data_IF_941440339851
#
_entry.id   IF_941440339851
#
_cell.length_a   1.000
_cell.length_b   1.000
_cell.length_c   1.000
_cell.angle_alpha   90.00
_cell.angle_beta   90.00
_cell.angle_gamma   90.00
#
_symmetry.space_group_name_H-M   'P 1'
#
loop_
_entity.id
_entity.type
_entity.pdbx_description
1 polymer ?
#
# COMPACT_ATOMS: atom_id res chain seq x y z
N UNK A 1 3.06 -1.63 55.39
CA UNK A 1 4.05 -1.85 54.24
C UNK A 1 3.11 -1.38 52.80
N UNK A 2 4.07 -1.07 52.06
CA UNK A 2 3.73 -0.83 50.63
C UNK A 2 3.80 -2.11 49.77
N UNK A 3 2.99 -2.31 48.73
CA UNK A 3 2.99 -3.65 47.99
C UNK A 3 4.40 -3.62 47.62
N UNK A 4 5.41 -3.04 47.03
CA UNK A 4 6.94 -3.36 46.51
C UNK A 4 7.68 -3.31 47.67
N UNK A 5 7.38 -3.58 48.73
CA UNK A 5 7.99 -4.31 49.97
C UNK A 5 7.68 -5.61 49.99
N UNK A 6 6.15 -5.57 50.02
CA UNK A 6 6.03 -7.16 50.60
C UNK A 6 6.40 -8.34 49.07
N UNK A 7 6.30 -7.95 47.94
CA UNK A 7 6.71 -7.80 47.20
C UNK A 7 7.78 -8.83 46.67
N UNK A 8 9.22 -7.27 47.46
CA UNK A 8 10.63 -7.93 47.20
C UNK A 8 10.37 -8.93 48.31
N UNK A 9 10.12 -8.57 49.42
CA UNK A 9 10.16 -9.77 50.74
C UNK A 9 9.88 -11.03 50.30
N UNK A 10 9.11 -11.15 49.83
CA UNK A 10 8.69 -12.85 48.76
C UNK A 10 10.01 -12.80 48.17
N UNK A 11 10.52 -12.37 46.96
CA UNK A 11 11.73 -13.20 46.30
C UNK A 11 12.63 -13.45 47.23
N UNK A 12 13.17 -13.14 48.17
CA UNK A 12 13.99 -13.73 49.09
C UNK A 12 13.07 -14.28 50.40
N UNK A 13 12.46 -15.28 50.24
CA UNK A 13 11.80 -15.94 51.09
C UNK A 13 11.23 -15.09 52.57
N UNK A 14 11.56 -13.84 52.49
CA UNK A 14 10.89 -13.52 53.62
C UNK A 14 10.14 -13.12 54.02
N UNK A 15 9.50 -13.01 55.58
CA UNK A 15 8.30 -12.87 55.95
C UNK A 15 8.13 -11.53 56.73
N UNK A 16 9.37 -10.88 57.23
CA UNK A 16 10.06 -9.23 57.01
C UNK A 16 11.22 -9.48 57.41
N UNK A 17 11.75 -7.89 57.30
CA UNK A 17 13.42 -7.39 57.14
C UNK A 17 13.53 -7.34 58.61
N UNK A 18 12.81 -7.40 59.46
CA UNK A 18 13.61 -7.38 60.93
C UNK A 18 14.82 -8.12 60.72
N UNK A 19 15.63 -7.76 61.20
CA UNK A 19 16.59 -8.67 61.75
C UNK A 19 17.35 -8.81 60.54
N UNK A 20 17.53 -8.80 59.65
CA UNK A 20 18.20 -9.56 58.15
C UNK A 20 19.31 -8.23 58.13
N UNK A 21 20.81 -8.74 57.47
CA UNK A 21 21.42 -7.94 57.36
C UNK A 21 21.73 -8.00 55.62
N UNK A 22 22.29 -6.44 55.58
CA UNK A 22 22.53 -6.64 53.95
C UNK A 22 23.32 -7.54 53.64
N UNK A 23 24.76 -8.43 54.79
CA UNK A 23 25.30 -9.02 53.95
C UNK A 23 24.34 -10.55 54.16
N UNK A 24 23.39 -10.94 54.59
CA UNK A 24 22.42 -12.04 54.16
C UNK A 24 21.27 -11.81 53.46
N UNK A 25 21.37 -10.59 52.84
CA UNK A 25 20.24 -10.46 51.71
C UNK A 25 21.35 -10.35 50.55
N UNK A 26 22.84 -10.27 50.48
CA UNK A 26 23.60 -10.46 49.36
C UNK A 26 23.85 -11.94 49.05
N UNK A 27 23.83 -12.70 50.18
CA UNK A 27 23.95 -14.41 50.42
C UNK A 27 22.60 -14.82 49.35
N UNK A 28 21.95 -14.28 49.95
CA UNK A 28 20.66 -14.45 49.19
C UNK A 28 20.35 -14.20 47.40
N UNK A 29 20.67 -13.42 47.42
CA UNK A 29 20.67 -12.87 45.96
C UNK A 29 21.17 -13.18 44.91
N UNK A 30 22.81 -13.56 45.73
CA UNK A 30 23.92 -14.56 44.79
C UNK A 30 22.85 -15.80 44.40
N UNK A 31 22.44 -16.53 45.45
CA UNK A 31 21.81 -17.94 45.23
C UNK A 31 20.92 -17.64 44.03
N UNK A 32 19.49 -16.47 43.97
CA UNK A 32 18.67 -16.74 43.78
C UNK A 32 19.59 -16.49 42.01
N UNK A 33 20.08 -15.05 41.59
CA UNK A 33 20.86 -15.08 40.63
C UNK A 33 21.30 -15.90 39.80
N UNK A 34 21.99 -17.21 40.59
CA UNK A 34 22.25 -18.26 39.81
C UNK A 34 21.70 -19.15 39.51
N UNK A 35 20.17 -18.71 39.83
CA UNK A 35 19.11 -20.09 39.59
C UNK A 35 17.90 -19.72 37.98
N UNK A 36 17.92 -18.17 38.45
CA UNK A 36 17.27 -16.75 37.57
C UNK A 36 17.90 -16.23 36.25
N UNK A 37 19.50 -16.70 36.82
CA UNK A 37 19.97 -16.13 35.08
C UNK A 37 19.82 -16.75 33.54
N UNK A 38 19.71 -15.59 32.46
CA UNK A 38 19.40 -16.32 31.41
C UNK A 38 20.36 -17.28 30.94
N UNK A 39 21.80 -16.82 31.40
CA UNK A 39 22.71 -17.96 30.56
C UNK A 39 22.87 -19.05 31.25
N UNK A 40 21.91 -19.62 32.78
CA UNK A 40 21.73 -20.48 32.76
C UNK A 40 20.51 -20.97 32.94
N UNK A 41 19.77 -20.90 32.17
CA UNK A 41 18.10 -21.30 31.89
C UNK A 41 17.17 -20.58 32.69
N UNK A 42 17.29 -19.34 33.16
CA UNK A 42 16.04 -18.37 33.78
C UNK A 42 15.67 -17.68 32.73
N UNK A 43 14.65 -17.04 33.53
CA UNK A 43 13.89 -15.89 32.55
C UNK A 43 14.22 -14.49 32.63
N UNK A 44 14.92 -14.15 31.35
CA UNK A 44 14.94 -12.43 31.59
C UNK A 44 13.92 -11.31 32.78
N UNK A 45 12.84 -11.88 32.18
CA UNK A 45 12.10 -10.70 33.12
C UNK A 45 11.86 -11.36 34.48
N UNK A 46 12.29 -12.67 35.22
CA UNK A 46 12.29 -12.81 36.39
C UNK A 46 13.84 -12.27 36.61
N UNK A 47 14.27 -12.20 36.17
CA UNK A 47 15.97 -12.03 36.61
C UNK A 47 16.13 -10.69 36.56
N UNK A 48 15.44 -9.60 35.85
CA UNK A 48 15.13 -8.30 36.65
C UNK A 48 14.17 -7.69 37.49
N UNK A 49 13.14 -8.78 37.28
CA UNK A 49 12.48 -8.51 39.26
C UNK A 49 13.02 -9.09 39.93
N UNK A 50 13.97 -9.84 40.33
CA UNK A 50 14.89 -10.28 41.30
C UNK A 50 15.50 -9.24 41.15
N UNK A 51 16.25 -8.63 40.32
CA UNK A 51 17.55 -7.54 40.60
C UNK A 51 16.64 -6.22 41.17
N UNK A 52 15.44 -5.80 40.60
CA UNK A 52 14.85 -4.66 41.17
C UNK A 52 14.57 -4.83 42.65
N UNK A 53 14.30 -6.29 43.24
CA UNK A 53 13.53 -6.66 44.36
C UNK A 53 15.00 -6.39 45.44
N UNK A 54 16.11 -6.55 45.04
CA UNK A 54 17.13 -6.72 45.57
C UNK A 54 17.05 -5.03 45.81
N UNK A 55 17.90 -4.71 44.82
CA UNK A 55 18.20 -2.77 45.34
C UNK A 55 17.54 -2.10 46.04
N UNK A 56 15.75 -2.35 45.84
CA UNK A 56 15.20 -1.93 46.74
C UNK A 56 15.40 -1.90 48.40
N UNK A 57 15.50 -3.37 48.57
CA UNK A 57 16.18 -4.00 49.78
C UNK A 57 17.49 -3.63 50.26
N UNK A 58 18.24 -3.33 49.48
CA UNK A 58 19.56 -2.97 49.68
C UNK A 58 19.29 -1.58 50.17
N UNK A 59 18.45 -0.62 49.29
CA UNK A 59 18.30 0.65 49.86
C UNK A 59 17.79 0.84 51.27
N UNK A 60 16.78 0.19 51.08
CA UNK A 60 16.25 0.24 53.02
C UNK A 60 16.38 -0.20 53.87
N UNK A 61 17.79 -1.25 53.78
CA UNK A 61 18.37 -1.48 55.02
C UNK A 61 19.42 -0.72 55.18
N UNK A 62 20.27 0.18 53.83
CA UNK A 62 20.90 1.47 54.07
C UNK A 62 20.37 2.39 54.93
N UNK A 63 19.00 3.19 54.25
CA UNK A 63 18.15 4.33 54.61
C UNK A 63 16.82 3.66 55.29
N UNK A 64 17.06 3.64 56.63
CA UNK A 64 15.56 3.05 56.98
C UNK A 64 14.63 4.21 57.02
N UNK A 65 15.07 5.54 56.91
CA UNK A 65 14.09 6.34 56.24
C UNK A 65 13.36 6.65 55.64
N UNK A 66 13.41 5.58 54.39
CA UNK A 66 13.09 6.12 52.77
C UNK A 66 11.34 6.12 52.53
N UNK A 67 10.67 5.03 53.74
CA UNK A 67 9.39 5.23 53.30
C UNK A 67 8.61 6.47 53.00
N UNK A 68 9.23 7.00 53.65
CA UNK A 68 8.31 8.37 53.83
C UNK A 68 8.30 9.71 53.04
N UNK A 69 9.16 9.83 51.82
CA UNK A 69 10.07 10.50 50.98
C UNK A 69 9.74 9.86 49.81
N UNK A 70 9.76 8.86 49.25
CA UNK A 70 10.00 8.10 48.30
C UNK A 70 8.53 8.00 46.93
N UNK A 71 7.71 7.83 48.15
CA UNK A 71 5.98 7.43 47.86
C UNK A 71 5.39 8.78 47.08
N UNK A 72 5.99 9.90 47.19
CA UNK A 72 5.30 10.88 46.87
C UNK A 72 5.30 11.79 45.59
N UNK A 73 6.89 11.88 45.13
CA UNK A 73 7.90 12.39 44.21
C UNK A 73 7.80 11.78 42.79
N UNK A 74 8.21 10.37 42.86
CA UNK A 74 8.66 8.94 41.60
C UNK A 74 7.62 9.00 41.24
N UNK A 75 6.28 8.58 42.09
CA UNK A 75 5.19 7.76 41.58
C UNK A 75 4.55 9.00 40.51
N UNK A 76 4.50 10.04 41.24
CA UNK A 76 4.21 11.46 39.88
C UNK A 76 4.85 11.52 38.66
N UNK A 77 5.93 11.38 38.39
CA UNK A 77 6.80 11.40 37.58
C UNK A 77 6.69 10.19 36.50
N UNK A 78 6.66 9.09 37.24
CA UNK A 78 6.35 7.53 36.62
C UNK A 78 4.74 7.60 35.81
N UNK A 79 3.59 8.13 36.70
CA UNK A 79 2.70 8.38 35.87
C UNK A 79 2.40 9.27 34.74
N UNK A 80 3.28 10.14 34.93
CA UNK A 80 3.11 10.86 33.96
C UNK A 80 4.28 10.37 32.44
N UNK A 81 4.90 9.65 32.89
CA UNK A 81 5.73 9.00 31.67
C UNK A 81 4.93 7.56 31.08
N UNK A 82 4.12 7.31 32.15
CA UNK A 82 3.49 6.25 31.71
C UNK A 82 1.92 6.78 30.56
N UNK A 83 1.69 8.22 31.12
CA UNK A 83 0.97 8.79 29.95
C UNK A 83 1.08 8.85 29.29
N UNK A 84 2.43 9.55 29.19
CA UNK A 84 2.84 10.09 27.39
C UNK A 84 3.43 8.21 26.54
N UNK A 85 3.62 8.00 27.18
CA UNK A 85 3.78 6.07 26.83
C UNK A 85 2.42 5.64 26.15
N UNK A 86 1.48 5.36 26.68
CA UNK A 86 0.07 5.28 26.28
C UNK A 86 -0.24 6.48 25.20
N UNK A 87 0.28 7.73 25.19
CA UNK A 87 -0.37 8.89 24.26
C UNK A 87 0.34 8.31 22.74
N UNK A 88 1.85 8.07 23.10
CA UNK A 88 2.55 7.52 22.03
C UNK A 88 2.02 6.20 21.09
N UNK A 89 1.52 5.32 21.80
CA UNK A 89 1.34 3.72 21.66
C UNK A 89 0.32 4.21 20.83
N UNK A 90 -1.28 4.89 21.34
CA UNK A 90 -2.21 5.03 20.49
C UNK A 90 -1.77 5.75 19.37
N UNK A 91 -1.06 7.01 19.29
CA UNK A 91 -0.39 7.74 17.91
C UNK A 91 0.25 6.70 16.90
N UNK A 92 1.11 5.79 17.45
CA UNK A 92 1.77 4.30 16.78
C UNK A 92 0.31 3.58 16.07
N UNK A 93 -0.78 3.45 16.71
CA UNK A 93 -1.66 2.58 16.26
C UNK A 93 -2.40 3.42 15.03
N UNK A 94 -2.90 4.43 15.34
CA UNK A 94 -3.56 5.02 14.26
C UNK A 94 -2.17 5.22 13.02
N UNK A 95 -1.40 5.65 13.01
CA UNK A 95 -0.36 5.73 12.20
C UNK A 95 -0.47 4.52 11.50
N UNK A 96 -0.46 3.63 12.06
CA UNK A 96 -0.24 2.31 11.58
C UNK A 96 -1.67 1.87 10.39
N UNK A 97 -2.86 2.16 11.05
CA UNK A 97 -3.91 2.33 10.38
C UNK A 97 -3.91 3.10 9.23
N UNK A 98 -3.58 4.09 9.25
CA UNK A 98 -3.41 4.92 7.85
C UNK A 98 -2.93 4.35 7.07
N UNK A 99 -1.47 3.80 7.18
CA UNK A 99 -0.44 3.27 6.23
C UNK A 99 -1.30 2.49 5.86
N UNK A 100 -1.98 1.39 6.67
CA UNK A 100 -2.80 0.45 5.67
C UNK A 100 -3.70 0.50 4.80
N UNK A 101 -4.16 2.18 5.00
CA UNK A 101 -5.30 2.51 4.64
C UNK A 101 -4.80 3.46 3.11
N UNK A 102 -3.71 3.44 3.16
CA UNK A 102 -3.25 3.92 1.89
C UNK A 102 -2.20 2.88 0.82
N UNK A 103 -2.08 2.14 1.55
CA UNK A 103 -1.40 0.79 0.78
C UNK A 103 -2.34 0.08 0.16
N UNK A 104 -4.13 0.39 0.75
CA UNK A 104 -4.86 -0.36 -0.18
C UNK A 104 -5.41 0.30 -1.15
N UNK A 105 -5.54 1.52 -0.89
CA UNK A 105 -5.43 3.11 -2.03
C UNK A 105 -5.07 2.79 -3.26
N UNK A 106 -3.61 2.76 -3.08
CA UNK A 106 -2.40 2.32 -3.68
C UNK A 106 -2.57 1.00 -4.68
N UNK A 107 -2.87 0.13 -3.83
CA UNK A 107 -3.11 -1.18 -4.49
C UNK A 107 -4.01 -1.10 -5.57
N UNK A 108 -5.48 -0.32 -5.47
CA UNK A 108 -7.17 0.08 -5.99
C UNK A 108 -6.23 0.52 -7.48
N UNK A 109 -5.38 1.63 -6.94
CA UNK A 109 -4.79 2.42 -8.25
C UNK A 109 -3.97 1.40 -9.21
N UNK A 110 -3.08 0.88 -8.40
CA UNK A 110 -2.44 -0.09 -9.65
C UNK A 110 -2.90 -1.04 -10.56
N UNK A 111 -4.10 -1.70 -9.29
CA UNK A 111 -5.54 -2.38 -10.35
C UNK A 111 -6.22 -1.75 -11.59
N UNK A 112 -6.52 -0.59 -11.29
CA UNK A 112 -6.84 0.17 -12.33
C UNK A 112 -6.55 0.70 -12.96
N UNK A 113 -5.28 1.23 -12.86
CA UNK A 113 -4.06 1.13 -14.11
C UNK A 113 -3.94 0.01 -15.08
N UNK A 114 -3.59 -1.19 -14.62
CA UNK A 114 -4.01 -2.60 -15.09
C UNK A 114 -5.02 -2.79 -15.59
N UNK A 115 -6.11 -2.82 -15.12
CA UNK A 115 -7.07 -2.75 -16.51
C UNK A 115 -7.32 -1.96 -17.47
N UNK A 116 -6.79 -0.73 -17.29
CA UNK A 116 -7.05 0.41 -18.46
C UNK A 116 -5.97 -0.60 -19.54
N UNK A 117 -5.16 -0.59 -19.10
CA UNK A 117 -3.67 -0.91 -19.89
C UNK A 117 -4.51 -2.27 -20.99
N UNK A 118 -4.79 -3.11 -20.07
CA UNK A 118 -5.29 -4.35 -20.77
C UNK A 118 -6.49 -3.52 -21.70
N UNK A 119 -7.52 -2.89 -21.70
CA UNK A 119 -8.42 -2.64 -22.41
C UNK A 119 -8.12 -1.83 -23.42
N UNK A 120 -6.80 -0.30 -23.37
CA UNK A 120 -6.61 0.05 -24.39
C UNK A 120 -5.96 -0.82 -25.16
N UNK A 121 -5.14 -2.04 -24.95
CA UNK A 121 -4.41 -3.00 -25.94
C UNK A 121 -5.35 -3.87 -26.89
N UNK A 122 -6.53 -4.33 -26.18
CA UNK A 122 -7.80 -5.22 -26.63
C UNK A 122 -8.09 -3.95 -27.75
N UNK A 123 -8.29 -2.92 -27.31
CA UNK A 123 -8.82 -1.59 -28.46
C UNK A 123 -8.10 -1.97 -29.12
N UNK A 124 -6.50 -1.54 -29.36
CA UNK A 124 -5.43 -1.27 -30.56
C UNK A 124 -5.49 -2.85 -31.16
N UNK A 125 -5.94 -4.04 -30.78
CA UNK A 125 -5.60 -5.68 -31.27
C UNK A 125 -6.87 -5.32 -32.46
N UNK A 126 -7.93 -5.15 -31.48
CA UNK A 126 -9.43 -5.01 -32.73
C UNK A 126 -9.75 -3.84 -33.78
N UNK A 127 -8.89 -2.99 -33.47
CA UNK A 127 -8.61 -1.84 -34.79
C UNK A 127 -8.21 -2.63 -36.09
N UNK A 128 -6.39 -2.84 -35.01
CA UNK A 128 -5.83 -3.74 -36.30
C UNK A 128 -6.20 -4.41 -36.90
N UNK A 129 -7.12 -5.53 -36.38
CA UNK A 129 -7.72 -6.90 -36.93
C UNK A 129 -8.71 -6.30 -37.80
N UNK A 130 -9.30 -5.24 -37.92
CA UNK A 130 -10.53 -4.67 -38.54
C UNK A 130 -9.93 -3.89 -39.97
N UNK A 131 -8.75 -2.95 -39.72
CA UNK A 131 -7.98 -2.24 -40.66
C UNK A 131 -7.50 -3.99 -42.05
N UNK A 132 -6.93 -4.71 -41.33
CA UNK A 132 -6.35 -5.67 -41.87
C UNK A 132 -7.49 -6.48 -42.54
N UNK A 133 -8.63 -6.49 -41.94
CA UNK A 133 -9.61 -7.47 -42.73
C UNK A 133 -10.31 -6.60 -43.80
N UNK A 134 -10.44 -5.34 -43.89
CA UNK A 134 -11.02 -4.21 -44.48
C UNK A 134 -9.73 -4.06 -45.93
N UNK A 135 -8.67 -3.65 -45.94
CA UNK A 135 -7.37 -4.03 -46.72
C UNK A 135 -7.53 -5.74 -47.28
N UNK A 136 -7.81 -6.27 -46.91
CA UNK A 136 -8.24 -7.79 -47.39
C UNK A 136 -9.37 -7.99 -48.43
N UNK A 137 -10.47 -7.65 -47.61
CA UNK A 137 -11.95 -7.08 -48.53
C UNK A 137 -11.16 -6.44 -49.90
N UNK A 138 -10.44 -4.97 -50.11
CA UNK A 138 -10.18 -4.11 -51.25
C UNK A 138 -9.63 -4.92 -52.04
N UNK A 139 -8.11 -5.87 -51.62
CA UNK A 139 -7.18 -6.09 -52.58
C UNK A 139 -8.31 -7.64 -53.39
N UNK A 140 -9.02 -8.41 -52.32
CA UNK A 140 -9.83 -9.47 -53.15
C UNK A 140 -10.82 -8.59 -54.55
N UNK A 141 -11.59 -7.68 -54.07
CA UNK A 141 -12.73 -7.07 -54.92
C UNK A 141 -11.39 -5.77 -56.32
N UNK A 142 -10.47 -5.73 -56.01
CA UNK A 142 -9.33 -5.05 -56.91
C UNK A 142 -9.12 -6.31 -57.56
N UNK A 143 -8.59 -7.63 -57.23
CA UNK A 143 -7.72 -8.92 -58.04
C UNK A 143 -8.96 -8.84 -59.25
N UNK A 144 -10.39 -8.69 -58.59
CA UNK A 144 -12.00 -9.38 -59.67
C UNK A 144 -11.71 -8.31 -60.34
N UNK A 145 -11.72 -7.11 -60.19
CA UNK A 145 -12.04 -6.50 -61.31
C UNK A 145 -10.96 -6.12 -62.18
N UNK A 146 -9.16 -6.54 -61.87
CA UNK A 146 -8.11 -6.65 -62.76
C UNK A 146 -8.70 -8.24 -63.63
N UNK A 147 -8.92 -8.85 -63.06
CA UNK A 147 -9.14 -10.18 -63.77
C UNK A 147 -10.23 -9.75 -65.10
N UNK A 148 -11.61 -9.43 -64.19
CA UNK A 148 -12.72 -8.96 -65.63
C UNK A 148 -11.70 -8.02 -66.59
N UNK A 149 -11.38 -6.91 -66.30
CA UNK A 149 -10.15 -5.96 -67.10
C UNK A 149 -9.72 -6.83 -67.95
N UNK A 150 -8.77 -8.01 -67.85
CA UNK A 150 -7.87 -9.08 -68.35
C UNK A 150 -8.64 -9.95 -69.50
N UNK A 151 -9.41 -10.50 -68.70
CA UNK A 151 -10.42 -11.23 -69.46
C UNK A 151 -11.23 -10.99 -70.92
N UNK A 152 -11.15 -9.77 -71.78
CA UNK A 152 -11.77 -9.44 -72.18
C UNK A 152 -10.89 -9.77 -74.12
N UNK A 153 -9.50 -10.43 -74.05
CA UNK A 153 -8.89 -10.73 -75.06
C UNK A 153 -9.76 -11.22 -75.97
N UNK A 154 -10.34 -12.94 -75.42
CA UNK A 154 -10.60 -14.00 -76.27
C UNK A 154 -12.18 -13.31 -76.51
N UNK A 155 -13.00 -12.80 -75.85
CA UNK A 155 -14.47 -12.52 -75.69
C UNK A 155 -14.31 -11.04 -76.96
N UNK A 156 -13.57 -10.58 -77.30
CA UNK A 156 -14.14 -9.41 -78.74
C UNK A 156 -13.99 -10.20 -79.99
N UNK A 157 -13.64 -11.28 -80.48
CA UNK A 157 -14.25 -12.47 -81.32
C UNK A 157 -15.66 -12.90 -81.78
N UNK A 158 -16.60 -12.52 -80.44
CA UNK A 158 -17.52 -13.38 -80.11
C UNK A 158 -19.33 -12.06 -80.37
N UNK A 159 -18.46 -10.87 -80.11
CA UNK A 159 -18.66 -9.88 -79.92
C UNK A 159 -19.48 -9.31 -78.89
N UNK A 160 -18.86 -10.11 -77.72
CA UNK A 160 -18.91 -9.70 -76.29
C UNK A 160 -18.48 -8.54 -75.71
N UNK A 161 -19.43 -7.37 -75.08
CA UNK A 161 -18.65 -6.11 -75.35
C UNK A 161 -16.95 -6.50 -74.08
N UNK A 162 -16.31 -5.83 -73.99
CA UNK A 162 -15.19 -5.95 -73.27
C UNK A 162 -15.41 -4.72 -72.34
N UNK A 163 -14.43 -4.41 -70.72
CA UNK A 163 -14.47 -3.76 -70.10
C UNK A 163 -13.62 -2.42 -70.71
N UNK A 164 -13.61 -1.30 -70.84
CA UNK A 164 -12.76 -0.07 -71.73
C UNK A 164 -11.97 0.38 -70.50
N UNK A 165 -10.67 0.64 -70.72
CA UNK A 165 -9.69 1.29 -69.77
C UNK A 165 -10.30 2.61 -68.83
N UNK A 166 -11.19 2.82 -69.56
CA UNK A 166 -12.22 3.95 -68.61
C UNK A 166 -13.29 3.41 -67.68
N UNK A 167 -14.01 2.34 -67.85
CA UNK A 167 -14.82 2.11 -67.04
C UNK A 167 -13.84 1.14 -65.93
N UNK A 168 -12.74 0.48 -66.39
CA UNK A 168 -11.78 0.27 -65.24
C UNK A 168 -11.48 1.12 -64.29
N UNK A 169 -10.65 1.43 -64.90
CA UNK A 169 -10.47 3.14 -64.00
C UNK A 169 -11.34 3.84 -62.99
N UNK A 170 -12.61 3.82 -63.76
CA UNK A 170 -14.00 4.25 -62.90
C UNK A 170 -14.08 3.17 -61.99
N UNK A 171 -14.28 2.09 -62.18
CA UNK A 171 -14.66 0.85 -60.73
C UNK A 171 -13.70 0.63 -60.14
N UNK A 172 -12.03 1.50 -60.41
CA UNK A 172 -11.13 1.00 -59.45
C UNK A 172 -11.30 2.37 -58.51
N UNK A 173 -11.24 3.42 -59.09
CA UNK A 173 -11.27 4.73 -57.75
C UNK A 173 -12.66 4.54 -57.16
N UNK A 174 -13.58 4.28 -57.48
CA UNK A 174 -14.80 3.95 -56.79
C UNK A 174 -14.89 2.61 -55.70
N UNK A 175 -13.94 1.69 -56.23
CA UNK A 175 -13.89 0.60 -54.74
C UNK A 175 -12.73 0.98 -53.50
N UNK A 176 -12.00 2.10 -54.20
CA UNK A 176 -10.83 2.79 -53.28
C UNK A 176 -11.36 4.21 -52.39
N UNK A 177 -12.48 4.85 -53.34
CA UNK A 177 -12.89 5.89 -52.03
C UNK A 177 -13.90 5.41 -51.57
N UNK A 178 -14.91 4.12 -51.43
CA UNK A 178 -16.06 3.06 -50.91
C UNK A 178 -14.52 2.81 -49.26
N UNK A 179 -13.75 1.87 -49.58
CA UNK A 179 -12.72 1.82 -48.69
C UNK A 179 -12.26 3.11 -47.79
N UNK A 180 -11.86 3.50 -48.45
CA UNK A 180 -11.52 5.17 -47.58
C UNK A 180 -12.95 5.53 -46.57
N UNK A 181 -13.61 5.54 -47.38
CA UNK A 181 -15.14 5.80 -46.69
C UNK A 181 -15.37 5.24 -45.20
N UNK A 182 -15.12 3.71 -45.43
CA UNK A 182 -15.37 2.80 -44.61
C UNK A 182 -14.48 2.72 -43.07
N UNK A 183 -13.44 2.98 -43.76
CA UNK A 183 -12.02 3.36 -43.32
C UNK A 183 -12.31 4.40 -41.63
N UNK A 184 -12.41 5.62 -42.56
CA UNK A 184 -12.38 6.84 -41.83
C UNK A 184 -13.68 6.64 -40.96
N UNK A 185 -14.76 6.17 -41.42
CA UNK A 185 -16.12 5.73 -40.36
C UNK A 185 -14.95 4.74 -39.11
N UNK A 186 -15.04 3.87 -39.95
CA UNK A 186 -14.17 3.06 -38.28
C UNK A 186 -13.18 3.51 -37.57
N UNK A 187 -12.43 4.59 -38.10
CA UNK A 187 -11.48 5.23 -37.71
C UNK A 187 -12.10 6.14 -36.44
N UNK A 188 -12.72 6.83 -36.38
CA UNK A 188 -13.88 7.99 -35.83
C UNK A 188 -14.39 6.68 -35.08
N UNK A 189 -15.45 5.62 -35.17
CA UNK A 189 -15.85 5.25 -34.18
C UNK A 189 -15.14 4.24 -33.54
N UNK A 190 -13.69 4.13 -33.61
CA UNK A 190 -12.26 3.68 -32.90
C UNK A 190 -12.03 4.69 -31.65
N UNK A 191 -11.66 5.87 -32.50
CA UNK A 191 -11.22 7.12 -31.42
C UNK A 191 -12.61 7.40 -30.45
N UNK A 192 -13.47 7.32 -30.95
CA UNK A 192 -14.80 7.53 -30.07
C UNK A 192 -14.44 6.31 -28.94
N UNK A 193 -14.98 5.28 -29.04
CA UNK A 193 -14.30 3.92 -28.07
C UNK A 193 -13.20 4.73 -27.22
N UNK A 194 -12.35 5.06 -27.88
CA UNK A 194 -10.77 5.09 -26.71
C UNK A 194 -11.03 5.92 -25.86
N UNK A 195 -11.55 7.39 -26.57
CA UNK A 195 -12.47 8.84 -25.66
C UNK A 195 -12.78 8.11 -24.68
N UNK A 196 -13.82 7.60 -25.06
CA UNK A 196 -15.12 7.12 -23.52
C UNK A 196 -14.07 5.88 -22.81
N UNK A 197 -13.40 5.04 -23.09
CA UNK A 197 -12.58 4.43 -21.90
C UNK A 197 -11.58 5.52 -21.20
N UNK A 198 -11.10 6.33 -21.91
CA UNK A 198 -10.24 7.29 -21.40
C UNK A 198 -11.05 8.41 -20.18
N UNK A 199 -12.07 8.75 -20.99
CA UNK A 199 -12.95 9.15 -19.43
C UNK A 199 -12.93 8.80 -18.49
N UNK A 200 -13.49 7.62 -18.58
CA UNK A 200 -13.97 6.27 -17.42
C UNK A 200 -12.65 6.13 -16.41
N UNK A 201 -11.59 6.10 -16.96
CA UNK A 201 -10.16 6.15 -16.11
C UNK A 201 -10.17 7.66 -15.32
N UNK A 202 -10.11 8.49 -16.31
CA UNK A 202 -10.18 10.17 -15.44
C UNK A 202 -11.14 10.15 -14.07
N UNK A 203 -12.30 10.15 -14.44
CA UNK A 203 -13.54 9.85 -13.80
C UNK A 203 -13.16 9.24 -12.30
N UNK A 204 -12.08 7.69 -12.59
CA UNK A 204 -12.23 7.13 -11.61
C UNK A 204 -11.26 7.48 -10.57
N UNK A 205 -9.89 7.84 -11.41
CA UNK A 205 -9.00 8.96 -10.73
C UNK A 205 -9.32 9.86 -9.76
N UNK A 206 -10.25 10.75 -10.23
CA UNK A 206 -10.82 12.06 -9.84
C UNK A 206 -11.69 11.63 -8.44
N UNK A 207 -12.31 10.18 -8.15
CA UNK A 207 -13.21 9.84 -7.43
C UNK A 207 -11.59 9.56 -6.33
N UNK A 208 -10.82 8.73 -6.34
CA UNK A 208 -9.69 8.64 -5.62
C UNK A 208 -9.23 9.67 -4.66
N UNK A 209 -8.57 10.77 -5.91
CA UNK A 209 -8.34 12.01 -5.16
C UNK A 209 -9.17 13.23 -4.11
N UNK A 210 -10.29 12.57 -4.39
CA UNK A 210 -11.60 13.27 -3.46
C UNK A 210 -11.41 12.46 -2.42
N UNK A 211 -11.09 11.03 -2.50
CA UNK A 211 -11.38 10.33 -1.34
C UNK A 211 -9.70 10.82 -0.39
N UNK A 212 -8.78 10.40 -1.26
CA UNK A 212 -7.61 10.63 -0.31
C UNK A 212 -7.59 12.21 0.00
N UNK A 213 -8.41 13.27 -0.68
CA UNK A 213 -8.36 14.72 0.43
C UNK A 213 -9.33 14.88 1.15
N UNK A 214 -10.23 14.16 1.47
CA UNK A 214 -11.22 13.85 2.12
C UNK A 214 -10.25 13.34 3.75
N UNK A 215 -9.59 12.15 3.18
CA UNK A 215 -8.88 11.99 4.76
C UNK A 215 -7.52 12.91 5.65
N UNK A 216 -7.35 13.31 4.30
CA UNK A 216 -6.16 14.61 4.78
C UNK A 216 -7.14 15.95 6.14
N UNK A 217 -8.07 16.28 5.30
CA UNK A 217 -8.63 17.03 5.75
C UNK A 217 -9.41 16.79 7.00
N UNK A 218 -10.15 15.54 7.24
CA UNK A 218 -9.86 15.19 8.57
C UNK A 218 -8.86 14.77 9.56
N UNK A 219 -7.99 14.76 8.82
CA UNK A 219 -6.62 14.91 9.71
C UNK A 219 -6.19 15.70 10.63
N UNK A 220 -6.10 16.66 9.56
CA UNK A 220 -5.46 18.77 9.84
C UNK A 220 -6.87 18.79 10.67
N UNK A 221 -7.86 18.44 10.73
CA UNK A 221 -8.93 19.21 12.07
C UNK A 221 -8.76 18.47 12.92
N UNK A 222 -8.27 17.12 13.32
CA UNK A 222 -8.32 16.88 14.56
C UNK A 222 -6.69 17.20 15.24
N UNK A 223 -5.69 17.76 15.02
CA UNK A 223 -4.14 17.83 15.48
C UNK A 223 -3.91 18.75 15.39
N UNK A 224 -3.57 19.99 17.04
CA UNK A 224 -3.16 20.39 17.47
C UNK A 224 -1.98 19.73 18.00
N UNK A 225 -1.00 19.09 17.11
CA UNK A 225 0.69 18.79 16.81
C UNK A 225 1.53 19.61 17.03
N UNK A 226 2.06 19.82 18.12
CA UNK A 226 3.12 20.72 17.98
C UNK A 226 4.39 20.43 17.12
N UNK A 227 4.92 20.99 16.16
CA UNK A 227 5.59 20.88 14.66
C UNK A 227 7.33 20.22 15.78
N UNK A 228 7.52 20.15 16.80
CA UNK A 228 8.72 20.94 16.97
C UNK A 228 9.73 19.60 17.20
N UNK A 229 9.34 18.34 17.49
CA UNK A 229 10.43 16.71 17.63
C UNK A 229 10.94 16.39 16.57
N UNK A 230 9.89 16.31 15.58
CA UNK A 230 10.01 15.39 14.50
C UNK A 230 12.02 16.21 13.63
N UNK A 231 12.36 17.78 13.83
CA UNK A 231 12.93 18.30 13.07
C UNK A 231 14.63 18.06 14.19
N UNK A 232 14.08 18.00 15.38
CA UNK A 232 15.55 17.32 16.67
C UNK A 232 16.35 16.37 15.58
N UNK A 233 15.26 15.13 15.41
CA UNK A 233 16.43 13.89 14.97
C UNK A 233 17.02 13.71 13.96
N UNK A 234 16.84 14.53 13.22
CA UNK A 234 17.46 14.81 11.67
C UNK A 234 18.69 16.16 11.77
N UNK A 235 19.01 16.24 12.91
CA UNK A 235 20.61 17.29 13.27
C UNK A 235 20.85 16.92 14.02
#
# INVERSE_FOLDING_TARGET
MNMKSEVALRWFGLQNIKGVTLDDLKKRYHHLAQMYHPDKGGSSDEFIKLREAYTFLQDYLANPGIEENLGGKEKTEFDDILKDLNKYKKAFVNSQTKIHEYENMISSQINLISSFQGNLQSGIEFGKNQDDRLRSVLDEELDKLKKQYNSSWWKQPLGIRTMSEGDYNYQYNALIDEYNNIKQKQDSEYIDNLLLLYRGLVNQIVDIINTVGSIQTQTYRRHDYPSFLLYRLFQ
#
